data_IF_563718697728
#
_entry.id   IF_563718697728
#
_cell.length_a   1.000
_cell.length_b   1.000
_cell.length_c   1.000
_cell.angle_alpha   90.00
_cell.angle_beta   90.00
_cell.angle_gamma   90.00
#
_symmetry.space_group_name_H-M   'P 1'
#
loop_
_entity.id
_entity.type
_entity.pdbx_description
1 polymer ?
#
# COMPACT_ATOMS: atom_id res chain seq x y z
N UNK A 1 18.48 -8.23 51.72
CA UNK A 1 18.49 -8.21 50.37
C UNK A 1 17.72 -9.33 49.61
N UNK A 2 16.48 -9.02 49.19
CA UNK A 2 15.71 -9.79 48.54
C UNK A 2 15.66 -8.59 47.43
N UNK A 3 15.90 -8.50 46.24
CA UNK A 3 15.48 -7.81 45.03
C UNK A 3 14.70 -8.65 44.18
N UNK A 4 13.67 -8.17 44.50
CA UNK A 4 12.35 -8.82 43.73
C UNK A 4 12.51 -8.51 42.10
N UNK A 5 12.72 -8.92 40.61
CA UNK A 5 12.89 -8.71 39.94
C UNK A 5 11.19 -8.56 39.48
N UNK A 6 11.35 -7.17 38.80
CA UNK A 6 10.23 -6.86 38.16
C UNK A 6 10.12 -7.63 36.86
N UNK A 7 9.57 -8.38 36.85
CA UNK A 7 8.74 -8.49 35.59
C UNK A 7 8.03 -7.45 34.78
N UNK A 8 8.93 -6.27 34.88
CA UNK A 8 7.89 -5.45 33.82
C UNK A 8 7.72 -5.90 32.34
N UNK A 9 6.65 -7.25 31.73
CA UNK A 9 6.69 -7.23 30.43
C UNK A 9 6.53 -6.01 29.98
N UNK A 10 7.57 -5.83 28.80
CA UNK A 10 7.47 -4.46 28.01
C UNK A 10 6.29 -4.94 26.93
N UNK A 11 5.54 -4.43 27.34
CA UNK A 11 3.76 -4.71 26.61
C UNK A 11 4.12 -4.57 25.30
N UNK A 12 3.79 -5.35 24.30
CA UNK A 12 4.15 -4.81 22.94
C UNK A 12 2.88 -3.75 22.62
N UNK A 13 2.97 -2.69 22.15
CA UNK A 13 1.95 -2.01 21.55
C UNK A 13 1.91 -1.90 19.84
N UNK A 14 0.45 -1.47 19.26
CA UNK A 14 -0.04 -0.86 18.04
C UNK A 14 0.31 0.87 18.06
N UNK A 15 1.21 1.19 16.77
CA UNK A 15 1.43 2.54 16.78
C UNK A 15 -0.28 3.02 16.31
N UNK A 16 -0.69 4.51 16.37
CA UNK A 16 -1.38 5.27 15.75
C UNK A 16 -1.50 4.59 14.26
N UNK A 17 -2.88 3.83 13.24
CA UNK A 17 -3.01 4.51 12.01
C UNK A 17 -3.62 5.71 11.69
N UNK A 18 -3.09 6.06 10.52
CA UNK A 18 -3.39 7.29 9.81
C UNK A 18 -3.12 6.92 8.48
N UNK A 19 -4.37 6.77 7.84
CA UNK A 19 -4.27 6.93 6.19
C UNK A 19 -4.67 8.23 5.60
N UNK A 20 -4.78 9.37 6.39
CA UNK A 20 -4.86 11.00 5.63
C UNK A 20 -4.35 11.78 5.82
N UNK A 21 -2.79 11.25 6.12
CA UNK A 21 -1.57 11.83 5.14
C UNK A 21 -1.38 11.91 3.84
N UNK A 22 -1.25 13.24 3.80
CA UNK A 22 -1.24 14.03 2.01
C UNK A 22 0.51 14.85 1.95
N UNK A 23 0.97 15.20 3.00
CA UNK A 23 2.09 16.00 2.92
C UNK A 23 3.69 14.85 4.17
N UNK A 24 4.26 15.63 2.97
CA UNK A 24 5.62 14.72 4.07
C UNK A 24 6.83 15.71 4.25
N UNK A 25 7.77 15.47 5.30
CA UNK A 25 8.96 16.44 5.25
C UNK A 25 10.03 15.91 3.98
N UNK A 26 10.58 16.96 3.85
CA UNK A 26 11.87 16.93 3.25
C UNK A 26 12.72 18.16 3.68
N UNK A 27 14.14 17.57 4.13
CA UNK A 27 15.64 18.42 4.39
C UNK A 27 16.21 18.99 3.20
N UNK A 28 16.10 20.84 3.16
CA UNK A 28 17.21 21.36 2.66
C UNK A 28 18.62 20.92 2.52
N UNK A 29 19.54 20.27 1.75
CA UNK A 29 20.76 19.88 1.47
C UNK A 29 21.71 20.59 1.91
N UNK A 30 21.23 21.99 2.17
CA UNK A 30 22.69 23.32 2.51
C UNK A 30 22.44 23.44 3.94
N UNK A 31 20.93 23.18 4.70
CA UNK A 31 21.17 24.08 6.03
C UNK A 31 20.22 22.58 7.28
N UNK A 32 19.57 21.85 6.52
CA UNK A 32 18.91 20.60 7.22
C UNK A 32 17.66 21.32 7.77
N UNK A 33 17.13 22.75 7.23
CA UNK A 33 15.92 23.00 7.60
C UNK A 33 14.67 22.26 6.91
N UNK A 34 13.64 21.39 7.57
CA UNK A 34 12.89 20.74 6.95
C UNK A 34 11.30 21.78 6.42
N UNK A 35 11.18 21.69 4.90
CA UNK A 35 10.24 22.20 4.38
C UNK A 35 8.99 21.01 4.26
N UNK A 36 7.64 20.96 4.75
CA UNK A 36 6.57 20.13 3.89
C UNK A 36 5.98 20.57 2.51
N UNK A 37 5.61 19.47 1.93
CA UNK A 37 5.34 19.85 0.83
C UNK A 37 4.08 18.10 0.20
N UNK A 38 3.46 18.67 -0.14
CA UNK A 38 2.04 17.27 -0.65
C UNK A 38 2.79 16.37 -1.34
N UNK A 39 2.03 15.13 -1.42
CA UNK A 39 2.09 14.27 -2.39
C UNK A 39 1.65 14.70 -3.77
N UNK A 40 0.72 16.03 -3.80
CA UNK A 40 0.53 16.58 -5.17
C UNK A 40 1.68 17.53 -5.66
N UNK A 41 2.14 18.38 -4.91
CA UNK A 41 3.40 19.22 -4.99
C UNK A 41 4.72 17.97 -5.85
N UNK A 42 4.78 16.65 -5.33
CA UNK A 42 5.36 16.15 -5.82
C UNK A 42 5.40 15.18 -7.23
N UNK A 43 3.97 15.54 -7.44
CA UNK A 43 3.76 14.65 -8.65
C UNK A 43 4.18 15.78 -9.81
N UNK A 44 3.47 16.85 -9.21
CA UNK A 44 3.36 18.03 -10.35
C UNK A 44 5.26 18.67 -10.15
N UNK A 45 6.17 18.17 -9.52
CA UNK A 45 7.41 18.66 -9.63
C UNK A 45 7.54 19.92 -9.29
N UNK A 46 6.67 20.60 -8.21
CA UNK A 46 6.82 21.42 -7.27
C UNK A 46 8.27 21.50 -6.28
N UNK A 47 8.56 23.35 -6.40
CA UNK A 47 9.99 23.51 -5.34
C UNK A 47 9.25 24.33 -4.75
N UNK A 48 9.90 24.53 -2.91
CA UNK A 48 9.69 25.39 -1.97
C UNK A 48 11.15 25.88 -1.72
N UNK A 49 10.89 27.32 -1.43
CA UNK A 49 11.93 28.53 -0.69
C UNK A 49 11.97 27.55 0.49
N UNK A 50 13.69 27.54 0.97
CA UNK A 50 14.18 26.87 2.40
C UNK A 50 13.89 28.23 2.94
N UNK A 51 14.50 28.56 4.23
CA UNK A 51 14.82 29.63 5.23
C UNK A 51 16.20 29.68 4.71
N UNK A 52 16.69 29.17 4.45
CA UNK A 52 18.62 29.49 3.72
C UNK A 52 18.19 29.72 2.46
N UNK A 53 17.09 30.17 1.71
CA UNK A 53 17.06 30.63 0.48
C UNK A 53 17.26 29.91 -0.49
N UNK A 54 17.67 28.94 -0.47
CA UNK A 54 17.93 27.29 -1.54
C UNK A 54 17.01 26.71 -1.79
N UNK A 55 16.95 26.21 -2.90
CA UNK A 55 14.70 25.81 -3.35
C UNK A 55 15.53 24.04 -2.82
N UNK A 56 14.10 23.67 -2.72
CA UNK A 56 13.85 22.12 -2.50
C UNK A 56 13.07 21.51 -3.03
N UNK A 57 13.63 20.82 -3.90
CA UNK A 57 12.79 20.49 -5.16
C UNK A 57 12.20 18.90 -4.33
N UNK A 58 11.05 18.46 -4.65
CA UNK A 58 9.99 17.53 -4.83
C UNK A 58 10.60 16.64 -5.11
N UNK A 59 10.81 16.70 -6.43
CA UNK A 59 11.27 15.84 -7.47
C UNK A 59 12.91 15.43 -7.20
N UNK A 60 13.67 15.91 -6.84
CA UNK A 60 14.93 15.55 -6.51
C UNK A 60 15.26 14.72 -5.37
N UNK A 61 14.69 15.24 -4.35
CA UNK A 61 14.60 15.11 -2.96
C UNK A 61 14.05 14.08 -2.40
N UNK A 62 14.53 12.70 -1.53
CA UNK A 62 13.25 12.47 -1.05
C UNK A 62 12.49 12.71 0.54
N UNK A 63 11.43 12.17 0.73
CA UNK A 63 10.73 12.44 1.81
C UNK A 63 11.76 11.87 3.00
N UNK A 64 11.47 12.66 3.74
CA UNK A 64 12.65 12.43 4.99
C UNK A 64 11.60 11.93 6.19
N UNK A 65 10.28 12.34 6.36
CA UNK A 65 9.52 12.08 7.45
C UNK A 65 8.02 12.32 6.75
N UNK A 66 6.98 11.48 7.14
CA UNK A 66 5.56 11.99 7.31
C UNK A 66 5.41 12.31 8.26
N UNK A 67 5.90 11.92 9.14
CA UNK A 67 5.08 12.61 11.10
C UNK A 67 6.07 12.54 11.95
N UNK A 68 6.62 13.36 12.28
CA UNK A 68 7.84 13.68 13.06
C UNK A 68 7.58 13.37 14.53
N UNK A 69 6.82 12.96 15.20
CA UNK A 69 6.16 12.29 16.25
C UNK A 69 6.26 10.62 15.89
N UNK A 70 6.68 10.41 15.26
CA UNK A 70 6.70 8.93 14.96
C UNK A 70 7.61 8.07 15.80
N UNK A 71 6.67 7.66 16.57
CA UNK A 71 7.54 6.35 17.80
C UNK A 71 8.19 5.42 17.10
N UNK A 72 8.20 4.88 16.14
CA UNK A 72 9.49 4.13 14.94
C UNK A 72 10.84 5.18 15.04
N UNK A 73 10.62 6.37 15.35
CA UNK A 73 11.84 7.42 15.19
C UNK A 73 12.82 7.26 16.29
N UNK A 74 11.98 6.77 17.02
CA UNK A 74 12.90 6.57 18.68
C UNK A 74 13.40 4.75 18.91
N UNK A 75 14.93 5.06 18.69
CA UNK A 75 15.36 3.51 18.36
C UNK A 75 14.74 2.42 19.88
N UNK A 76 14.75 3.43 20.48
CA UNK A 76 14.35 2.69 21.99
C UNK A 76 12.97 1.77 22.10
N UNK A 77 12.38 2.47 21.24
CA UNK A 77 10.52 2.11 20.74
C UNK A 77 10.60 0.66 19.94
N UNK A 78 11.57 -0.01 19.24
CA UNK A 78 11.31 -0.80 18.26
C UNK A 78 11.12 -1.63 18.22
N UNK A 79 11.81 -2.57 19.38
CA UNK A 79 11.02 -3.78 20.40
C UNK A 79 9.92 -3.65 20.21
N UNK A 80 9.48 -2.56 21.07
CA UNK A 80 7.88 -2.35 21.70
C UNK A 80 6.83 -2.24 20.56
N UNK A 81 7.42 -1.85 19.70
CA UNK A 81 6.26 -1.69 18.50
C UNK A 81 6.09 -3.28 17.96
N UNK A 82 4.32 -3.34 17.21
CA UNK A 82 4.33 -3.97 16.69
C UNK A 82 4.41 -3.48 15.05
N UNK A 83 5.00 -4.85 14.39
CA UNK A 83 5.70 -4.41 13.05
C UNK A 83 4.60 -5.06 12.12
N UNK A 84 4.59 -4.72 11.08
CA UNK A 84 3.53 -5.13 10.08
C UNK A 84 4.44 -5.79 8.59
N UNK A 85 4.12 -6.64 8.12
CA UNK A 85 4.30 -6.80 6.78
C UNK A 85 3.56 -7.61 5.76
N UNK A 86 3.06 -7.47 4.62
CA UNK A 86 1.95 -8.55 4.06
C UNK A 86 2.56 -9.07 2.67
N UNK A 87 1.97 -10.18 2.58
CA UNK A 87 2.36 -10.83 1.44
C UNK A 87 1.37 -12.35 0.84
N UNK A 88 1.71 -12.72 -0.06
CA UNK A 88 0.89 -13.88 -0.30
C UNK A 88 0.63 -15.44 -0.13
N UNK A 89 1.97 -15.11 0.30
CA UNK A 89 2.44 -16.47 1.28
C UNK A 89 1.80 -16.49 2.74
N UNK A 90 1.38 -18.00 2.73
CA UNK A 90 1.09 -18.49 4.22
C UNK A 90 1.76 -18.84 5.21
N UNK A 91 3.55 -19.23 4.18
CA UNK A 91 4.34 -20.00 5.09
C UNK A 91 5.76 -18.76 5.41
N UNK A 92 5.27 -17.62 6.30
CA UNK A 92 5.60 -16.51 6.87
C UNK A 92 5.86 -16.13 8.37
N UNK A 93 6.87 -16.23 9.09
CA UNK A 93 8.03 -15.37 7.99
C UNK A 93 9.01 -16.12 7.66
N UNK A 94 10.01 -16.59 6.67
CA UNK A 94 11.36 -16.85 6.26
C UNK A 94 12.03 -17.33 7.64
N UNK A 95 13.17 -18.17 7.31
CA UNK A 95 13.58 -18.75 8.34
C UNK A 95 15.02 -18.95 7.58
N UNK A 96 15.53 -18.86 6.22
CA UNK A 96 16.83 -18.98 6.06
C UNK A 96 17.63 -17.39 6.23
N UNK A 97 18.35 -17.78 7.25
CA UNK A 97 19.52 -16.95 7.21
C UNK A 97 20.88 -16.77 6.52
N UNK A 98 21.03 -17.32 5.62
CA UNK A 98 22.29 -17.26 4.66
C UNK A 98 22.54 -16.12 4.32
N UNK A 99 23.69 -15.63 4.23
CA UNK A 99 23.73 -13.84 3.50
C UNK A 99 23.45 -13.63 2.44
N UNK A 100 23.49 -14.51 1.47
CA UNK A 100 22.51 -14.48 0.24
C UNK A 100 20.69 -14.26 -0.10
N UNK A 101 20.48 -14.62 1.05
CA UNK A 101 18.87 -14.48 1.67
C UNK A 101 18.94 -12.44 1.85
N UNK A 102 17.19 -12.72 1.42
CA UNK A 102 16.59 -11.32 1.83
C UNK A 102 16.39 -11.14 3.11
N UNK A 103 16.69 -10.14 3.62
CA UNK A 103 15.97 -9.27 4.51
C UNK A 103 15.01 -9.40 4.93
N UNK A 104 14.21 -9.61 6.27
CA UNK A 104 13.04 -9.49 6.67
C UNK A 104 12.24 -8.25 6.13
N UNK A 105 11.72 -7.32 5.67
CA UNK A 105 11.04 -6.27 4.81
C UNK A 105 10.15 -6.45 6.48
N UNK A 106 9.59 -5.19 7.20
CA UNK A 106 8.68 -4.84 8.11
C UNK A 106 8.53 -3.48 7.91
N UNK A 107 7.22 -3.05 8.15
CA UNK A 107 7.20 -1.86 8.30
C UNK A 107 5.54 -1.31 9.20
N UNK A 108 5.52 0.39 8.96
CA UNK A 108 4.09 0.17 9.80
C UNK A 108 2.69 -0.22 8.99
N UNK A 109 1.97 -0.59 10.06
CA UNK A 109 0.29 -1.06 9.29
C UNK A 109 0.09 -0.71 8.23
N UNK A 110 0.15 0.70 7.68
CA UNK A 110 0.51 1.34 6.60
C UNK A 110 0.83 1.16 5.46
N UNK A 111 2.64 1.05 5.57
CA UNK A 111 3.51 0.42 4.78
C UNK A 111 3.00 -0.83 3.75
N UNK A 112 2.57 -1.64 4.87
CA UNK A 112 2.22 -3.04 5.09
C UNK A 112 1.09 -3.57 3.85
N UNK A 113 -0.43 -1.93 3.73
CA UNK A 113 -1.52 -2.20 3.36
C UNK A 113 -1.31 -2.00 1.79
N UNK A 114 -0.10 -0.14 1.95
CA UNK A 114 0.02 0.31 0.71
C UNK A 114 1.14 -0.95 -0.08
N UNK A 115 2.15 -1.53 0.63
CA UNK A 115 3.19 -2.51 -0.15
C UNK A 115 1.78 -3.39 -0.81
N UNK A 116 0.66 -3.93 0.08
CA UNK A 116 -0.65 -4.80 -0.71
C UNK A 116 -0.68 -4.67 -2.32
N UNK A 117 -1.54 -3.15 -1.85
CA UNK A 117 -1.33 -2.41 -3.47
C UNK A 117 -0.84 -2.05 -4.07
N UNK A 118 0.60 -1.93 -3.90
CA UNK A 118 1.83 -1.76 -4.85
C UNK A 118 1.64 -2.96 -5.52
N UNK A 119 1.52 -4.32 -5.02
CA UNK A 119 1.63 -5.63 -5.70
C UNK A 119 0.80 -5.92 -6.58
N UNK A 120 -0.62 -5.62 -5.69
CA UNK A 120 -1.50 -6.09 -6.55
C UNK A 120 -1.74 -5.06 -7.92
N UNK A 121 -1.28 -4.14 -8.49
CA UNK A 121 -0.86 -3.32 -9.56
C UNK A 121 0.30 -3.50 -10.23
N UNK A 122 1.40 -3.57 -9.76
CA UNK A 122 2.64 -3.80 -10.33
C UNK A 122 2.93 -5.31 -10.68
N UNK A 123 2.65 -6.23 -9.76
CA UNK A 123 3.05 -7.95 -9.68
C UNK A 123 2.47 -8.88 -10.25
N UNK A 124 0.83 -8.47 -10.69
CA UNK A 124 0.14 -9.21 -10.91
C UNK A 124 -0.80 -10.23 -9.92
N UNK A 125 -0.64 -9.21 -8.92
CA UNK A 125 -0.96 -10.00 -7.40
C UNK A 125 -2.70 -9.61 -7.55
N UNK A 126 -3.18 -8.74 -8.09
CA UNK A 126 -4.73 -8.26 -7.60
C UNK A 126 -5.78 -9.22 -7.79
N UNK A 127 -5.20 -10.31 -8.20
CA UNK A 127 -6.54 -11.42 -7.76
C UNK A 127 -5.90 -12.19 -6.46
N UNK A 128 -4.80 -12.45 -6.21
CA UNK A 128 -4.29 -13.08 -5.49
C UNK A 128 -4.47 -12.80 -3.66
N UNK A 129 -4.51 -14.15 -3.30
CA UNK A 129 -5.32 -14.21 -1.42
C UNK A 129 -3.68 -13.15 -0.55
N UNK A 130 -3.86 -12.54 -0.03
CA UNK A 130 -2.84 -11.68 0.41
C UNK A 130 -2.96 -12.06 2.29
N UNK A 131 -2.27 -12.33 3.05
CA UNK A 131 -2.03 -11.94 4.26
C UNK A 131 -1.21 -11.21 5.22
N UNK A 132 -2.04 -10.64 5.78
CA UNK A 132 -1.03 -9.00 6.92
C UNK A 132 -0.93 -10.06 8.10
N UNK A 133 0.38 -9.92 8.25
CA UNK A 133 1.49 -10.30 9.41
C UNK A 133 1.17 -9.22 10.21
N UNK A 134 0.94 -9.23 11.99
CA UNK A 134 1.14 -8.33 12.87
C UNK A 134 2.61 -9.25 13.39
N UNK A 135 3.67 -8.53 13.55
CA UNK A 135 5.02 -8.86 13.78
C UNK A 135 5.66 -8.38 14.85
N UNK A 136 5.89 -9.17 16.32
CA UNK A 136 6.95 -8.89 17.36
C UNK A 136 8.36 -9.47 17.18
N UNK A 137 9.10 -8.14 17.31
CA UNK A 137 10.47 -8.98 17.29
C UNK A 137 11.28 -8.30 18.66
N UNK A 138 12.32 -9.57 19.07
CA UNK A 138 13.13 -9.56 19.88
C UNK A 138 14.22 -8.50 19.49
N UNK A 139 15.58 -7.30 20.07
CA UNK A 139 16.66 -7.13 19.76
C UNK A 139 17.04 -5.82 21.11
N UNK A 140 18.27 -6.19 21.22
CA UNK A 140 18.74 -5.12 22.50
C UNK A 140 18.96 -3.86 21.35
N UNK A 141 18.38 -2.81 22.34
CA UNK A 141 19.24 -1.65 21.36
C UNK A 141 20.16 -1.21 20.89
N UNK A 142 21.62 -1.73 20.93
CA UNK A 142 22.47 -2.20 20.30
C UNK A 142 22.61 -2.79 19.18
N UNK A 143 21.70 -3.59 18.64
CA UNK A 143 21.48 -4.10 17.47
C UNK A 143 20.53 -3.53 16.56
N UNK A 144 20.19 -2.56 16.61
CA UNK A 144 19.45 -1.60 16.18
C UNK A 144 20.39 -0.58 15.58
N UNK A 145 20.40 -0.14 14.43
CA UNK A 145 20.75 0.91 13.15
C UNK A 145 20.22 2.36 13.78
N UNK A 146 20.80 3.19 13.70
CA UNK A 146 20.97 4.61 13.39
C UNK A 146 19.66 4.89 12.27
N UNK A 147 18.89 5.81 12.06
CA UNK A 147 17.69 5.97 11.09
C UNK A 147 18.57 6.42 9.69
N UNK A 148 18.37 6.00 8.59
CA UNK A 148 19.37 6.14 7.49
C UNK A 148 18.35 5.87 6.32
N UNK A 149 19.11 5.95 5.03
CA UNK A 149 18.52 5.87 3.81
C UNK A 149 18.42 3.71 3.81
N UNK A 150 17.18 3.81 2.48
CA UNK A 150 16.93 2.24 2.85
C UNK A 150 18.03 1.27 2.36
N UNK A 151 18.49 0.33 2.51
CA UNK A 151 19.74 -0.57 2.36
C UNK A 151 19.32 -1.38 1.09
N UNK A 152 18.75 -0.60 -0.03
CA UNK A 152 18.42 -1.54 -1.38
C UNK A 152 20.15 -2.11 -1.93
N UNK A 153 19.81 -2.92 -2.83
CA UNK A 153 20.60 -3.33 -4.06
C UNK A 153 20.30 -2.59 -5.45
N UNK A 154 21.09 -2.84 -5.95
CA UNK A 154 19.82 -1.81 -7.32
C UNK A 154 19.05 -2.81 -7.99
N UNK A 155 18.53 -3.92 -7.46
CA UNK A 155 17.19 -4.62 -7.77
C UNK A 155 16.10 -4.51 -6.53
N UNK A 156 16.61 -3.47 -5.92
CA UNK A 156 15.74 -2.91 -4.49
C UNK A 156 15.70 -4.03 -3.08
N UNK A 157 16.98 -5.46 -3.53
CA UNK A 157 16.58 -6.08 -2.09
C UNK A 157 17.31 -5.89 -0.85
N UNK A 158 17.61 -5.87 -0.32
CA UNK A 158 18.16 -5.71 1.05
C UNK A 158 18.49 -7.26 1.31
N UNK A 159 20.04 -7.58 1.07
CA UNK A 159 20.25 -8.98 1.62
C UNK A 159 20.90 -9.37 3.36
N UNK A 160 20.61 -9.93 3.51
CA UNK A 160 20.89 -10.17 4.94
C UNK A 160 22.76 -10.08 5.23
N UNK A 161 23.64 -10.62 4.08
CA UNK A 161 25.07 -9.90 4.39
C UNK A 161 25.62 -8.45 4.53
N UNK A 162 24.63 -7.84 3.80
CA UNK A 162 24.46 -6.18 4.16
C UNK A 162 24.57 -5.63 5.20
N UNK A 163 22.98 -6.27 6.30
CA UNK A 163 23.06 -6.52 7.47
C UNK A 163 24.14 -6.47 8.34
N UNK A 164 24.37 -7.52 8.28
CA UNK A 164 26.09 -8.13 8.40
C UNK A 164 27.30 -7.59 8.89
N UNK A 165 27.29 -7.04 7.76
CA UNK A 165 28.29 -5.79 7.40
C UNK A 165 28.00 -4.47 8.21
N UNK A 166 27.03 -4.18 7.90
CA UNK A 166 26.96 -3.11 9.00
C UNK A 166 26.62 -3.40 10.44
N UNK A 167 26.86 -4.54 10.70
CA UNK A 167 26.66 -4.91 12.37
C UNK A 167 25.56 -4.68 12.80
N UNK A 168 24.32 -5.03 12.50
CA UNK A 168 23.43 -4.77 12.95
C UNK A 168 22.00 -5.89 12.80
N UNK A 169 21.22 -5.96 13.01
CA UNK A 169 20.50 -7.11 13.21
C UNK A 169 19.00 -6.52 12.87
N UNK A 170 19.01 -5.26 13.35
CA UNK A 170 17.24 -4.59 12.38
C UNK A 170 18.13 -3.34 12.11
N UNK A 171 17.98 -3.08 10.74
CA UNK A 171 18.05 -2.14 10.44
C UNK A 171 16.91 -0.97 10.23
N UNK A 172 17.17 0.02 10.34
CA UNK A 172 15.77 1.49 10.57
C UNK A 172 16.21 2.01 9.64
N UNK A 173 15.16 2.06 8.27
CA UNK A 173 15.32 3.08 7.12
C UNK A 173 13.94 4.13 7.08
N UNK A 174 14.11 4.84 6.03
CA UNK A 174 12.66 5.57 6.09
C UNK A 174 12.27 5.40 4.27
N UNK A 175 11.23 4.67 4.47
CA UNK A 175 10.78 4.34 3.36
C UNK A 175 10.79 5.04 2.37
N UNK A 176 10.88 5.01 0.67
CA UNK A 176 10.58 6.15 -0.16
C UNK A 176 9.68 5.32 -1.13
N UNK A 177 9.13 4.35 -1.20
CA UNK A 177 8.19 4.04 -2.13
C UNK A 177 7.21 2.94 -1.91
N UNK A 178 7.10 2.42 -0.78
CA UNK A 178 5.53 1.89 -0.27
C UNK A 178 5.10 2.87 0.34
N UNK A 179 5.57 3.60 1.31
CA UNK A 179 4.67 4.89 2.15
C UNK A 179 6.21 5.81 2.67
N UNK A 180 6.20 6.68 1.85
CA UNK A 180 7.25 7.61 2.01
C UNK A 180 7.30 8.47 2.97
N UNK A 181 8.76 8.53 3.56
CA UNK A 181 8.64 9.36 5.36
C UNK A 181 8.40 8.34 6.05
N UNK A 182 7.42 7.30 6.09
CA UNK A 182 7.16 6.17 6.94
C UNK A 182 8.56 5.59 7.56
N UNK A 183 9.01 4.92 8.77
CA UNK A 183 9.78 4.10 8.58
C UNK A 183 9.57 2.47 8.74
N UNK A 184 10.32 2.47 8.10
CA UNK A 184 10.39 0.79 7.71
C UNK A 184 11.76 -0.28 8.24
N UNK A 185 11.19 -1.33 8.59
CA UNK A 185 12.90 -2.40 9.24
C UNK A 185 13.35 -3.01 8.06
N UNK A 186 14.11 -3.33 8.03
CA UNK A 186 15.09 -4.81 7.39
C UNK A 186 15.83 -5.62 8.38
N UNK A 187 14.83 -6.85 8.68
CA UNK A 187 15.67 -7.21 9.33
C UNK A 187 16.09 -8.77 9.45
N UNK A 188 16.88 -9.35 9.93
CA UNK A 188 17.15 -10.81 10.06
C UNK A 188 16.13 -11.68 10.55
N UNK A 189 15.87 -13.07 10.13
CA UNK A 189 14.58 -13.14 10.10
C UNK A 189 14.39 -14.16 11.81
N UNK A 190 15.47 -14.71 12.30
CA UNK A 190 16.21 -14.67 14.20
C UNK A 190 15.72 -13.68 14.96
N UNK A 191 15.20 -11.98 14.60
CA UNK A 191 14.52 -11.39 15.61
C UNK A 191 13.33 -11.61 15.71
N UNK A 192 12.62 -12.28 14.77
CA UNK A 192 10.69 -12.55 14.30
C UNK A 192 10.58 -13.77 15.46
N UNK A 193 9.79 -12.89 16.93
CA UNK A 193 9.43 -13.72 17.98
C UNK A 193 8.51 -14.30 17.78
N UNK A 194 7.24 -13.62 17.16
CA UNK A 194 5.59 -13.95 17.49
C UNK A 194 5.34 -13.19 16.21
N UNK A 195 4.14 -13.59 15.56
CA UNK A 195 3.22 -13.56 14.69
C UNK A 195 1.95 -13.50 14.57
N UNK A 196 0.97 -12.86 14.21
CA UNK A 196 -0.01 -13.29 14.08
C UNK A 196 -0.33 -12.69 12.98
N UNK A 197 -1.62 -13.78 12.17
CA UNK A 197 -1.75 -14.18 10.82
C UNK A 197 -3.13 -13.40 10.28
N UNK A 198 -3.71 -12.76 9.64
CA UNK A 198 -4.97 -12.49 8.91
C UNK A 198 -4.85 -12.68 7.57
N UNK A 199 -5.89 -13.52 6.73
CA UNK A 199 -5.67 -13.14 5.82
C UNK A 199 -6.78 -11.78 5.53
N UNK A 200 -6.11 -10.90 4.36
CA UNK A 200 -6.92 -9.36 3.39
C UNK A 200 -7.15 -9.57 2.19
N UNK A 201 -8.15 -8.47 1.59
CA UNK A 201 -9.20 -7.94 2.69
C UNK A 201 -9.65 -9.01 3.50
N UNK A 202 -10.33 -8.56 4.47
CA UNK A 202 -11.30 -9.09 5.57
C UNK A 202 -12.84 -9.76 4.91
N UNK A 203 -13.09 -11.03 5.34
CA UNK A 203 -14.49 -10.88 4.46
C UNK A 203 -15.45 -10.67 5.69
N UNK A 204 -15.23 -8.84 5.81
CA UNK A 204 -16.02 -8.88 6.68
C UNK A 204 -17.63 -8.47 6.10
N UNK A 205 -18.62 -9.37 6.97
CA UNK A 205 -19.94 -8.66 6.44
C UNK A 205 -20.34 -7.22 6.32
N UNK A 206 -19.56 -6.58 5.74
CA UNK A 206 -19.74 -5.03 5.87
C UNK A 206 -20.82 -5.00 4.78
N UNK A 207 -21.72 -4.69 5.89
CA UNK A 207 -23.52 -4.17 5.08
C UNK A 207 -22.87 -3.17 4.20
N UNK A 208 -23.49 -3.41 2.41
CA UNK A 208 -23.18 -2.21 1.59
C UNK A 208 -24.16 -1.69 2.15
N UNK A 209 -23.46 -0.17 2.21
CA UNK A 209 -24.08 1.16 2.45
C UNK A 209 -25.08 1.61 1.11
N UNK A 210 -26.49 2.42 1.60
CA UNK A 210 -27.23 2.35 0.21
C UNK A 210 -26.60 2.96 -0.58
N UNK A 211 -25.73 4.28 -0.46
CA UNK A 211 -25.25 4.98 -1.53
C UNK A 211 -24.55 3.67 -2.46
N UNK A 212 -23.50 3.36 -1.70
CA UNK A 212 -22.57 2.45 -2.64
C UNK A 212 -23.61 1.14 -3.48
N UNK A 213 -24.81 0.75 -3.25
CA UNK A 213 -25.29 -0.02 -3.90
C UNK A 213 -26.18 0.63 -5.21
N UNK A 214 -26.98 1.75 -4.78
CA UNK A 214 -27.25 2.89 -5.71
C UNK A 214 -26.23 3.32 -6.82
N UNK A 215 -24.77 3.71 -6.71
CA UNK A 215 -23.99 3.62 -7.45
C UNK A 215 -23.97 2.71 -8.16
N UNK A 216 -23.53 1.33 -7.78
CA UNK A 216 -23.01 0.57 -8.59
C UNK A 216 -24.30 -0.29 -9.59
N UNK A 217 -25.86 -0.05 -9.18
CA UNK A 217 -27.19 -0.03 -9.70
C UNK A 217 -27.16 0.79 -11.30
N UNK A 218 -27.01 2.10 -10.84
CA UNK A 218 -26.85 3.37 -11.79
C UNK A 218 -25.67 2.68 -12.83
N UNK A 219 -24.82 2.41 -12.44
CA UNK A 219 -23.68 1.87 -13.06
C UNK A 219 -23.63 0.76 -14.43
N UNK A 220 -24.41 -0.24 -13.69
CA UNK A 220 -24.93 -1.51 -14.66
C UNK A 220 -25.77 -1.06 -15.54
N UNK A 221 -27.39 -0.25 -15.28
CA UNK A 221 -27.78 0.24 -15.93
C UNK A 221 -27.49 0.95 -17.12
N UNK A 222 -26.50 2.03 -16.56
CA UNK A 222 -25.68 2.40 -18.04
C UNK A 222 -24.61 1.49 -18.93
N UNK A 223 -24.15 0.40 -18.24
CA UNK A 223 -23.38 -0.44 -19.08
C UNK A 223 -24.70 -1.22 -19.73
N UNK A 224 -25.75 -1.98 -19.50
CA UNK A 224 -26.49 -2.55 -20.01
C UNK A 224 -27.59 -1.30 -21.37
N UNK A 225 -27.49 -0.27 -21.34
CA UNK A 225 -27.99 0.67 -21.86
C UNK A 225 -27.24 1.02 -23.31
N UNK A 226 -25.70 1.39 -22.76
CA UNK A 226 -24.59 1.06 -23.94
C UNK A 226 -24.41 -0.15 -24.94
N UNK A 227 -24.79 -1.28 -24.06
CA UNK A 227 -24.53 -2.49 -24.51
C UNK A 227 -25.27 -3.03 -25.59
N UNK A 228 -26.62 -2.50 -25.31
CA UNK A 228 -27.71 -2.84 -26.14
C UNK A 228 -27.94 -1.47 -27.58
N UNK A 229 -26.83 -0.70 -27.69
CA UNK A 229 -26.54 0.00 -28.90
C UNK A 229 -25.42 -0.52 -29.23
N UNK A 230 -24.80 -1.52 -29.45
CA UNK A 230 -23.77 -1.58 -29.55
C UNK A 230 -24.50 -2.37 -31.40
N UNK A 231 -23.25 -2.01 -32.24
CA UNK A 231 -24.16 -2.45 -33.54
C UNK A 231 -23.19 -3.69 -33.71
N UNK A 232 -24.09 -4.66 -34.50
CA UNK A 232 -23.84 -5.95 -34.59
C UNK A 232 -22.74 -5.90 -35.66
N UNK A 233 -21.83 -6.55 -35.44
CA UNK A 233 -20.73 -7.29 -36.07
C UNK A 233 -20.35 -8.11 -37.15
N UNK A 234 -21.72 -9.07 -37.15
CA UNK A 234 -22.31 -10.61 -37.80
C UNK A 234 -22.17 -9.92 -39.47
N UNK A 235 -21.46 -10.71 -39.92
CA UNK A 235 -21.18 -10.61 -41.22
C UNK A 235 -19.90 -9.58 -41.44
N UNK A 236 -19.03 -9.11 -40.84
CA UNK A 236 -18.16 -7.54 -41.23
C UNK A 236 -16.74 -8.57 -40.75
N UNK A 237 -15.93 -9.01 -41.59
CA UNK A 237 -14.71 -9.30 -41.28
C UNK A 237 -14.14 -8.41 -40.42
N UNK A 238 -13.21 -9.02 -39.82
CA UNK A 238 -12.20 -8.15 -38.49
C UNK A 238 -11.20 -7.28 -39.24
N UNK A 239 -10.55 -7.81 -40.48
CA UNK A 239 -9.78 -6.58 -41.06
C UNK A 239 -10.30 -5.63 -41.71
N UNK A 240 -11.69 -5.93 -42.22
CA UNK A 240 -12.67 -4.64 -42.50
C UNK A 240 -12.95 -3.73 -41.37
N UNK A 241 -13.10 -4.12 -40.41
CA UNK A 241 -13.78 -3.35 -39.17
C UNK A 241 -11.68 -2.21 -38.91
N UNK A 242 -11.01 -3.03 -38.96
CA UNK A 242 -10.18 -2.51 -38.73
C UNK A 242 -9.44 -1.46 -39.90
N UNK A 243 -9.53 -1.57 -40.59
CA UNK A 243 -9.16 -1.02 -42.06
C UNK A 243 -10.43 0.04 -42.57
N UNK A 244 -11.46 -0.29 -42.23
CA UNK A 244 -12.47 0.70 -42.44
C UNK A 244 -12.96 0.54 -44.12
N UNK A 245 -12.59 -0.44 -45.13
CA UNK A 245 -12.40 -0.48 -46.46
C UNK A 245 -13.49 -0.02 -46.56
N UNK A 246 -15.28 -0.20 -46.19
CA UNK A 246 -15.78 0.25 -46.90
C UNK A 246 -16.99 0.76 -45.98
N UNK A 247 -18.28 1.75 -46.32
CA UNK A 247 -18.82 2.36 -45.71
C UNK A 247 -19.62 2.15 -44.81
N UNK A 248 -20.14 0.93 -44.49
CA UNK A 248 -20.48 -0.23 -43.83
C UNK A 248 -19.64 -0.69 -42.67
N UNK A 249 -18.50 -0.97 -42.82
CA UNK A 249 -17.21 -1.36 -41.62
C UNK A 249 -17.23 0.17 -41.13
N UNK A 250 -16.70 1.17 -41.79
CA UNK A 250 -16.51 2.33 -41.33
C UNK A 250 -17.39 3.10 -39.80
N UNK A 251 -19.15 2.77 -40.57
CA UNK A 251 -20.34 3.74 -39.68
C UNK A 251 -19.85 2.45 -38.42
N UNK A 252 -19.77 1.18 -38.87
CA UNK A 252 -19.98 0.11 -37.65
C UNK A 252 -18.64 0.05 -36.90
N UNK A 253 -17.51 0.12 -37.01
CA UNK A 253 -16.13 0.95 -36.31
C UNK A 253 -16.27 1.81 -35.79
N UNK A 254 -16.82 3.05 -36.53
CA UNK A 254 -17.17 4.76 -35.47
C UNK A 254 -18.54 4.51 -34.26
N UNK A 255 -19.60 3.47 -34.80
CA UNK A 255 -20.21 3.53 -33.61
C UNK A 255 -20.10 2.55 -32.83
N UNK A 256 -18.99 1.37 -33.16
CA UNK A 256 -18.51 0.71 -31.78
C UNK A 256 -17.36 1.18 -30.90
N UNK A 257 -16.84 2.37 -31.72
CA UNK A 257 -15.96 3.44 -30.85
C UNK A 257 -16.35 4.11 -30.29
N UNK A 258 -18.07 4.60 -30.44
CA UNK A 258 -18.70 5.42 -29.56
C UNK A 258 -19.30 4.58 -28.31
N UNK A 259 -19.26 3.17 -28.50
CA UNK A 259 -19.81 2.39 -27.43
C UNK A 259 -18.70 2.13 -26.26
N UNK A 260 -17.48 2.15 -26.82
CA UNK A 260 -16.23 2.15 -26.09
C UNK A 260 -15.72 3.36 -25.20
N UNK A 261 -16.24 4.46 -26.01
CA UNK A 261 -16.33 5.48 -25.41
C UNK A 261 -16.79 6.02 -23.82
N UNK A 262 -18.37 5.69 -24.13
CA UNK A 262 -19.16 5.87 -23.52
C UNK A 262 -19.00 4.62 -22.23
N UNK A 263 -18.79 3.83 -22.73
CA UNK A 263 -18.80 2.15 -21.23
C UNK A 263 -17.37 2.79 -20.63
N UNK A 264 -16.52 3.93 -21.49
CA UNK A 264 -15.47 4.26 -20.29
C UNK A 264 -15.47 5.13 -19.39
N UNK A 265 -16.65 6.35 -20.22
CA UNK A 265 -17.09 7.25 -19.54
C UNK A 265 -17.94 7.06 -17.87
N UNK A 266 -19.20 5.78 -18.37
CA UNK A 266 -19.53 5.12 -16.93
C UNK A 266 -19.14 4.51 -16.05
N UNK A 267 -17.65 4.11 -16.31
CA UNK A 267 -16.44 3.68 -15.23
C UNK A 267 -15.52 4.73 -14.68
N UNK A 268 -15.63 5.86 -15.52
CA UNK A 268 -14.80 6.95 -14.45
C UNK A 268 -15.72 7.25 -13.94
N UNK A 269 -17.30 8.15 -14.14
CA UNK A 269 -18.46 7.92 -12.84
C UNK A 269 -17.98 7.35 -12.41
N UNK A 270 -18.46 5.73 -12.39
CA UNK A 270 -18.73 4.69 -11.27
C UNK A 270 -17.40 4.39 -9.88
N UNK A 271 -15.99 4.94 -11.00
CA UNK A 271 -14.94 5.25 -10.31
C UNK A 271 -14.92 6.30 -9.39
N UNK A 272 -15.32 7.93 -9.82
CA UNK A 272 -14.84 8.66 -8.73
C UNK A 272 -15.99 8.70 -7.81
N UNK A 273 -17.57 8.19 -8.10
CA UNK A 273 -18.58 8.25 -7.26
C UNK A 273 -18.36 6.57 -5.74
N UNK A 274 -17.60 6.00 -6.64
CA UNK A 274 -17.17 4.52 -5.11
C UNK A 274 -15.70 5.69 -4.32
N UNK A 275 -15.02 6.34 -5.07
CA UNK A 275 -13.78 6.89 -4.38
C UNK A 275 -14.14 7.60 -3.32
N UNK A 276 -15.03 8.66 -3.68
CA UNK A 276 -16.14 9.69 -2.74
C UNK A 276 -16.72 9.03 -2.19
N UNK A 277 -17.63 7.82 -2.20
CA UNK A 277 -18.15 7.21 -0.85
C UNK A 277 -17.13 6.36 -0.32
N UNK A 278 -16.11 5.80 -0.31
CA UNK A 278 -15.44 4.61 0.23
C UNK A 278 -14.27 5.45 0.52
N UNK A 279 -13.69 6.51 0.24
CA UNK A 279 -12.32 7.06 0.76
C UNK A 279 -12.24 8.47 0.66
N UNK A 280 -13.29 9.19 1.83
CA UNK A 280 -12.97 10.73 1.78
C UNK A 280 -12.11 11.09 2.92
N UNK A 281 -11.89 10.59 3.69
CA UNK A 281 -11.01 10.89 5.02
C UNK A 281 -9.14 10.39 4.13
N UNK A 282 -8.82 9.69 3.34
CA UNK A 282 -8.26 8.88 3.28
C UNK A 282 -7.33 10.18 1.74
N UNK A 283 -5.80 10.03 2.54
CA UNK A 283 -4.84 11.03 1.69
C UNK A 283 -4.52 10.89 0.15
N UNK A 284 -4.43 11.68 -0.12
CA UNK A 284 -4.25 11.49 -2.12
C UNK A 284 -3.44 10.62 -2.55
N UNK A 285 -2.50 10.23 -1.76
CA UNK A 285 -1.31 9.03 -1.80
C UNK A 285 -1.88 7.50 -1.73
N UNK A 286 -2.50 7.11 -0.55
CA UNK A 286 -2.77 6.19 -0.26
C UNK A 286 -4.46 5.69 -1.41
N UNK A 287 -4.88 6.51 -1.53
CA UNK A 287 -6.32 6.40 -2.52
C UNK A 287 -5.97 6.80 -3.53
N UNK A 288 -4.75 6.70 -4.24
CA UNK A 288 -4.28 6.43 -6.02
C UNK A 288 -3.76 5.25 -5.83
N UNK A 289 -2.94 4.49 -4.76
CA UNK A 289 -2.46 3.23 -4.86
C UNK A 289 -3.91 2.11 -4.94
N UNK A 290 -4.47 2.70 -4.00
CA UNK A 290 -5.63 1.62 -4.04
C UNK A 290 -6.84 1.56 -5.41
N UNK A 291 -6.91 3.11 -5.74
CA UNK A 291 -7.60 2.92 -7.07
C UNK A 291 -6.73 2.10 -8.38
N UNK A 292 -5.71 2.44 -8.64
CA UNK A 292 -4.66 1.77 -9.12
C UNK A 292 -4.57 0.15 -8.89
N UNK A 293 -4.39 -0.45 -7.53
CA UNK A 293 -4.63 -1.67 -6.96
C UNK A 293 -6.48 -2.31 -7.82
N UNK A 294 -7.26 -1.80 -7.42
CA UNK A 294 -8.74 -2.00 -8.25
C UNK A 294 -8.60 -1.90 -9.81
N UNK A 295 -7.96 -0.90 -10.29
CA UNK A 295 -7.72 -1.39 -11.93
C UNK A 295 -7.19 -2.14 -12.07
N UNK A 296 -6.62 -3.29 -11.60
CA UNK A 296 -5.84 -4.45 -12.37
C UNK A 296 -6.27 -5.22 -11.77
N UNK A 297 -7.73 -5.62 -11.55
CA UNK A 297 -8.76 -6.12 -10.75
C UNK A 297 -9.54 -6.68 -12.06
N UNK A 298 -9.50 -8.18 -12.64
CA UNK A 298 -10.34 -8.42 -13.74
C UNK A 298 -11.49 -9.35 -13.45
N UNK A 299 -12.13 -9.35 -14.33
CA UNK A 299 -13.87 -9.83 -13.77
C UNK A 299 -15.18 -8.97 -14.03
N UNK A 300 -15.94 -9.41 -13.64
CA UNK A 300 -17.51 -9.06 -13.96
C UNK A 300 -17.47 -7.29 -12.86
N UNK A 301 -18.28 -7.03 -13.77
CA UNK A 301 -18.46 -5.61 -12.66
C UNK A 301 -18.41 -5.59 -11.23
N UNK A 302 -19.95 -6.70 -10.66
CA UNK A 302 -20.00 -7.10 -9.50
C UNK A 302 -18.50 -7.19 -8.58
N UNK A 303 -17.49 -8.27 -9.23
CA UNK A 303 -16.34 -8.60 -8.14
C UNK A 303 -15.72 -7.78 -8.34
N UNK A 304 -15.55 -6.74 -9.15
CA UNK A 304 -14.55 -5.52 -9.30
C UNK A 304 -15.34 -4.57 -7.96
N UNK A 305 -16.51 -4.52 -8.00
CA UNK A 305 -17.06 -3.66 -7.06
C UNK A 305 -17.27 -4.29 -5.92
N UNK A 306 -17.40 -5.76 -5.49
CA UNK A 306 -17.11 -5.94 -4.11
C UNK A 306 -15.33 -5.78 -3.34
N UNK A 307 -14.97 -6.29 -5.13
CA UNK A 307 -12.96 -6.00 -4.54
C UNK A 307 -12.90 -4.41 -3.77
N UNK A 308 -13.51 -4.12 -4.83
CA UNK A 308 -12.68 -1.91 -4.09
C UNK A 308 -13.91 -1.84 -2.68
N UNK A 309 -14.60 -2.24 -2.41
CA UNK A 309 -15.22 -2.07 -1.22
C UNK A 309 -14.50 -2.74 0.02
N UNK A 310 -13.94 -4.04 0.24
CA UNK A 310 -13.27 -5.01 0.39
C UNK A 310 -11.88 -4.20 0.96
N UNK A 311 -11.49 -3.60 0.15
CA UNK A 311 -9.99 -3.48 -0.12
C UNK A 311 -9.64 -1.67 0.68
N UNK A 312 -11.05 -0.95 0.48
CA UNK A 312 -11.62 0.08 0.72
C UNK A 312 -11.71 0.22 2.65
N UNK A 313 -11.88 -0.60 2.61
CA UNK A 313 -12.33 -0.81 4.34
C UNK A 313 -10.90 -1.04 5.27
N UNK A 314 -10.01 -1.60 4.54
CA UNK A 314 -8.25 -1.34 5.07
C UNK A 314 -8.37 0.00 5.14
N UNK A 315 -8.49 0.81 4.85
CA UNK A 315 -7.71 2.21 5.01
C UNK A 315 -8.73 3.18 5.44
N UNK A 316 -10.43 2.51 5.40
CA UNK A 316 -11.36 3.81 5.80
C UNK A 316 -11.27 3.01 7.23
N UNK A 317 -11.66 2.21 7.62
CA UNK A 317 -12.01 1.40 8.46
C UNK A 317 -10.66 0.41 9.21
N UNK A 318 -9.63 1.34 9.09
CA UNK A 318 -8.38 0.29 9.81
C UNK A 318 -8.33 -0.60 11.32
N UNK A 319 -8.64 0.35 12.14
CA UNK A 319 -9.05 0.23 13.47
C UNK A 319 -9.67 -1.29 13.49
N UNK A 320 -10.66 -1.86 12.77
CA UNK A 320 -11.45 -3.39 12.90
C UNK A 320 -10.46 -4.20 11.98
N UNK A 321 -9.53 -3.71 11.21
CA UNK A 321 -8.40 -4.67 10.55
C UNK A 321 -7.44 -5.15 11.51
N UNK A 322 -6.87 -4.30 12.19
CA UNK A 322 -6.87 -4.31 13.39
C UNK A 322 -6.73 -4.71 14.50
N UNK A 323 -8.31 -4.78 15.19
CA UNK A 323 -8.73 -5.63 15.94
C UNK A 323 -8.58 -6.86 15.40
N UNK A 324 -9.42 -6.96 14.44
CA UNK A 324 -9.18 -8.25 13.98
C UNK A 324 -8.23 -9.50 14.01
N UNK A 325 -7.32 -8.24 13.24
CA UNK A 325 -5.67 -8.96 13.45
C UNK A 325 -4.66 -9.59 14.77
N UNK A 326 -4.96 -8.40 15.97
CA UNK A 326 -4.88 -8.92 17.16
C UNK A 326 -5.68 -9.85 18.46
N UNK A 327 -7.30 -9.86 17.04
CA UNK A 327 -7.62 -11.15 17.86
C UNK A 327 -7.49 -12.35 17.66
N UNK A 328 -6.30 -12.96 16.47
CA UNK A 328 -5.70 -14.05 15.45
C UNK A 328 -4.90 -14.50 17.19
N UNK A 329 -4.60 -15.82 16.68
CA UNK A 329 -3.65 -16.97 17.49
C UNK A 329 -2.10 -15.92 17.55
N UNK A 330 -1.82 -15.78 18.53
CA UNK A 330 -0.12 -15.41 18.36
C UNK A 330 0.52 -17.06 18.53
N UNK A 331 1.21 -17.23 17.12
CA UNK A 331 1.88 -18.04 16.73
C UNK A 331 4.19 -17.57 17.24
N UNK A 332 4.46 -18.23 17.99
CA UNK A 332 5.68 -18.18 18.56
C UNK A 332 6.32 -18.84 17.13
N UNK A 333 7.38 -18.00 16.58
CA UNK A 333 8.49 -18.44 15.90
C UNK A 333 9.43 -19.04 16.75
N UNK A 334 9.40 -20.61 15.93
CA UNK A 334 11.12 -21.16 16.49
C UNK A 334 12.29 -20.72 15.68
N UNK A 335 13.33 -20.11 16.53
CA UNK A 335 14.13 -20.01 15.82
C UNK A 335 15.16 -21.04 15.92
#
# INVERSE_FOLDING_TARGET
>A
MKRTHNEDSTATFDRTVDFSYDACWFECPECGHRVVMTFEDRIKGESRSCRCEQEVSAQELYPVLTDLSDPATDPTQIERMAWYHSTTRTDWPPTDESPEANATHLGTFESAIENMFRRMDHESDAESQFYLYRVHITCADSEVSPLGEEPTDFLGNVRLGLLSERGFRVVRYVNVHEHPGSISLAVVPSVITHVQTLAIPLNLNTEESIASREIFARYTTELEEVEAQRPCTDGIGRIDLLTQRNPEAAATAKANHACDQAMWAAQRRYNQAMEQEHTPAVGFRTRDKLLDAVRSIHGTAAHVHDRFRSLAELVQNPARTLAATQAQPVREVRT
#
